data_IF_383356410419
#
_entry.id   IF_383356410419
#
_cell.length_a   1.000
_cell.length_b   1.000
_cell.length_c   1.000
_cell.angle_alpha   90.00
_cell.angle_beta   90.00
_cell.angle_gamma   90.00
#
_symmetry.space_group_name_H-M   'P 1'
#
loop_
_entity.id
_entity.type
_entity.pdbx_description
1 polymer ?
#
# COMPACT_ATOMS: atom_id res chain seq x y z
N UNK A 1 23.00 24.24 -1.31
CA UNK A 1 21.95 24.77 -2.42
C UNK A 1 21.09 25.65 -1.16
N UNK A 2 20.96 26.91 -1.93
CA UNK A 2 19.80 28.06 -1.34
C UNK A 2 18.81 27.36 -0.95
N UNK A 3 17.91 28.50 0.22
CA UNK A 3 16.69 28.17 0.78
C UNK A 3 15.79 28.08 -0.10
N UNK A 4 15.75 28.78 -1.05
CA UNK A 4 15.12 28.86 -2.27
C UNK A 4 14.79 28.18 -3.27
N UNK A 5 15.99 27.42 -3.68
CA UNK A 5 15.99 26.02 -4.54
C UNK A 5 15.42 24.96 -3.63
N UNK A 6 15.75 25.00 -2.36
CA UNK A 6 15.01 23.82 -1.44
C UNK A 6 13.49 24.00 -1.23
N UNK A 7 12.64 25.03 -1.29
CA UNK A 7 11.66 25.28 -1.48
C UNK A 7 10.87 24.91 -2.78
N UNK A 8 11.24 25.36 -3.86
CA UNK A 8 11.28 25.28 -5.15
C UNK A 8 10.67 23.60 -5.32
N UNK A 9 11.99 22.83 -4.90
CA UNK A 9 12.07 21.47 -5.10
C UNK A 9 10.72 20.51 -4.08
N UNK A 10 10.98 21.54 -2.89
CA UNK A 10 9.62 21.07 -2.28
C UNK A 10 8.40 20.64 -3.12
N UNK A 11 7.50 21.61 -3.57
CA UNK A 11 6.80 21.82 -3.99
C UNK A 11 6.85 21.07 -5.15
N UNK A 12 7.89 20.69 -6.75
CA UNK A 12 7.83 19.70 -7.20
C UNK A 12 7.67 18.31 -7.37
N UNK A 13 8.41 18.14 -5.74
CA UNK A 13 8.38 16.49 -5.01
C UNK A 13 6.60 16.31 -4.82
N UNK A 14 6.20 17.28 -4.09
CA UNK A 14 4.74 17.23 -3.82
C UNK A 14 3.88 17.18 -4.93
N UNK A 15 3.82 17.81 -6.20
CA UNK A 15 3.22 17.97 -7.22
C UNK A 15 3.19 16.41 -8.01
N UNK A 16 4.68 15.90 -7.75
CA UNK A 16 4.73 14.75 -8.57
C UNK A 16 4.15 13.72 -7.37
N UNK A 17 4.28 13.77 -5.92
CA UNK A 17 3.11 12.81 -5.35
C UNK A 17 1.83 12.74 -5.76
N UNK A 18 1.61 13.81 -5.24
CA UNK A 18 0.31 14.14 -6.31
C UNK A 18 -0.35 13.10 -7.23
N UNK A 19 0.37 13.11 -7.92
CA UNK A 19 0.26 12.67 -9.40
C UNK A 19 0.32 11.41 -9.40
N UNK A 20 1.52 10.60 -8.96
CA UNK A 20 1.65 9.16 -8.23
C UNK A 20 0.60 8.66 -7.31
N UNK A 21 -0.19 9.83 -6.34
CA UNK A 21 -1.03 9.04 -6.08
C UNK A 21 -2.18 8.65 -6.53
N UNK A 22 -2.48 9.40 -7.82
CA UNK A 22 -3.88 9.58 -8.94
C UNK A 22 -3.78 8.36 -9.23
N UNK A 23 -2.25 8.12 -9.99
CA UNK A 23 -1.98 6.59 -10.11
C UNK A 23 -2.40 5.08 -10.20
N UNK A 24 -1.87 5.45 -8.42
CA UNK A 24 -1.88 4.13 -7.06
C UNK A 24 -3.66 4.12 -6.98
N UNK A 25 -4.26 4.94 -6.43
CA UNK A 25 -5.57 4.68 -6.59
C UNK A 25 -6.19 4.46 -7.99
N UNK A 26 -6.22 4.53 -9.04
CA UNK A 26 -7.33 4.65 -9.96
C UNK A 26 -6.49 2.73 -10.12
N UNK A 27 -4.81 2.30 -10.25
CA UNK A 27 -4.43 1.10 -9.96
C UNK A 27 -4.98 -0.40 -8.93
N UNK A 28 -5.18 0.17 -7.34
CA UNK A 28 -5.36 -0.55 -6.61
C UNK A 28 -7.17 -0.47 -6.98
N UNK A 29 -7.98 1.10 -7.57
CA UNK A 29 -9.80 0.32 -7.43
C UNK A 29 -9.43 -0.29 -8.73
N UNK A 30 -9.02 -0.38 -10.02
CA UNK A 30 -9.04 -0.96 -10.74
C UNK A 30 -8.66 -2.73 -10.28
N UNK A 31 -7.97 -3.18 -9.52
CA UNK A 31 -7.52 -4.46 -9.39
C UNK A 31 -8.66 -4.82 -8.26
N UNK A 32 -8.87 -3.65 -7.32
CA UNK A 32 -10.43 -4.42 -6.76
C UNK A 32 -11.64 -4.66 -6.99
N UNK A 33 -11.64 -3.93 -8.25
CA UNK A 33 -12.94 -4.28 -9.14
C UNK A 33 -12.64 -5.44 -10.37
N UNK A 34 -11.76 -5.64 -10.55
CA UNK A 34 -11.78 -6.85 -11.75
C UNK A 34 -11.43 -7.81 -10.79
N UNK A 35 -10.15 -7.84 -9.61
CA UNK A 35 -9.73 -9.02 -9.25
C UNK A 35 -10.09 -9.31 -7.85
N UNK A 36 -11.36 -8.69 -7.30
CA UNK A 36 -11.93 -8.36 -6.24
C UNK A 36 -12.97 -9.65 -6.33
N UNK A 37 -13.56 -9.45 -7.70
CA UNK A 37 -15.17 -10.27 -8.42
C UNK A 37 -14.65 -11.75 -8.58
N UNK A 38 -13.24 -12.02 -8.51
CA UNK A 38 -12.76 -13.66 -8.62
C UNK A 38 -11.76 -14.35 -7.18
N UNK A 39 -11.82 -13.02 -6.54
CA UNK A 39 -11.33 -13.64 -5.06
C UNK A 39 -12.54 -13.89 -4.28
N UNK A 40 -13.80 -13.18 -4.21
CA UNK A 40 -15.37 -13.57 -3.89
C UNK A 40 -15.56 -14.50 -4.56
N UNK A 41 -15.44 -15.25 -5.79
CA UNK A 41 -16.29 -16.15 -6.48
C UNK A 41 -15.31 -17.68 -5.75
N UNK A 42 -14.02 -17.49 -5.31
CA UNK A 42 -12.95 -18.41 -5.13
C UNK A 42 -13.27 -18.65 -3.28
N UNK A 43 -13.73 -17.41 -2.38
CA UNK A 43 -14.13 -17.82 -1.33
C UNK A 43 -15.45 -18.59 -1.28
N UNK A 44 -16.51 -18.31 -2.23
CA UNK A 44 -17.28 -19.14 -2.55
C UNK A 44 -17.31 -20.99 -2.07
N UNK A 45 -16.26 -21.03 -2.38
CA UNK A 45 -16.08 -23.00 -2.37
C UNK A 45 -15.47 -23.50 -1.52
N UNK A 46 -14.96 -22.56 -0.59
CA UNK A 46 -15.37 -23.20 0.78
C UNK A 46 -16.40 -23.18 1.73
N UNK A 47 -17.33 -24.32 1.19
CA UNK A 47 -18.34 -25.17 2.03
C UNK A 47 -17.82 -25.25 3.16
N UNK A 48 -17.89 -24.93 4.38
CA UNK A 48 -17.58 -25.60 5.87
C UNK A 48 -18.49 -27.11 5.87
N UNK A 49 -17.48 -27.88 5.84
CA UNK A 49 -18.89 -29.11 5.62
C UNK A 49 -19.61 -29.25 6.63
N UNK A 50 -20.68 -29.81 6.33
CA UNK A 50 -21.75 -29.79 7.08
C UNK A 50 -21.29 -31.31 8.20
N UNK A 51 -21.04 -31.25 9.47
CA UNK A 51 -21.08 -31.92 10.35
C UNK A 51 -21.15 -33.51 10.01
N UNK A 52 -19.95 -33.77 10.06
CA UNK A 52 -20.24 -35.44 10.08
C UNK A 52 -18.84 -35.11 11.57
N UNK A 53 -18.64 -36.50 12.36
CA UNK A 53 -18.29 -36.82 13.45
C UNK A 53 -16.25 -36.88 13.14
N UNK A 54 -15.63 -36.44 13.64
CA UNK A 54 -14.17 -36.74 13.53
C UNK A 54 -13.52 -37.61 14.54
N UNK A 55 -13.07 -38.59 14.01
CA UNK A 55 -12.50 -39.65 15.46
C UNK A 55 -10.90 -39.11 15.70
N UNK A 56 -10.68 -39.47 16.84
CA UNK A 56 -9.80 -38.95 16.84
C UNK A 56 -7.71 -39.89 16.71
N UNK A 57 -7.24 -39.02 15.39
CA UNK A 57 -6.10 -39.80 15.30
C UNK A 57 -5.72 -38.67 13.98
N UNK A 58 -5.25 -38.28 13.61
CA UNK A 58 -3.73 -37.55 12.78
C UNK A 58 -3.22 -36.27 13.46
N UNK A 59 -2.28 -36.09 13.66
CA UNK A 59 -1.07 -35.11 14.09
C UNK A 59 -1.23 -34.09 12.72
N UNK A 60 -2.08 -32.83 13.20
CA UNK A 60 -1.08 -31.36 12.29
C UNK A 60 -0.47 -30.86 12.84
N UNK A 61 0.54 -31.29 12.18
CA UNK A 61 2.21 -30.50 11.96
C UNK A 61 1.29 -29.12 10.77
N UNK A 62 0.96 -28.02 11.38
CA UNK A 62 1.09 -26.61 10.65
C UNK A 62 1.81 -26.08 10.52
N UNK A 63 2.65 -26.59 9.33
CA UNK A 63 3.68 -25.62 8.30
C UNK A 63 2.43 -24.56 8.21
N UNK A 64 2.78 -23.53 8.51
CA UNK A 64 2.18 -22.06 8.16
C UNK A 64 2.89 -21.84 6.90
N UNK A 65 1.57 -22.27 6.23
CA UNK A 65 2.29 -22.02 4.71
C UNK A 65 1.74 -20.94 4.01
N UNK A 66 2.97 -20.20 4.11
CA UNK A 66 3.67 -18.59 3.57
C UNK A 66 3.37 -18.77 1.95
N UNK A 67 2.69 -20.09 1.44
CA UNK A 67 2.86 -19.86 0.14
C UNK A 67 1.53 -19.41 -0.45
N UNK A 68 0.30 -19.95 0.71
CA UNK A 68 -0.89 -19.35 0.61
C UNK A 68 -0.94 -18.10 -0.09
N UNK A 69 -0.49 -16.92 0.87
CA UNK A 69 -0.41 -15.41 1.04
C UNK A 69 0.47 -14.65 -0.51
N UNK A 70 1.21 -15.25 -1.07
CA UNK A 70 2.05 -15.19 -2.31
C UNK A 70 1.11 -15.86 -3.42
N UNK A 71 0.77 -16.37 -3.58
CA UNK A 71 0.09 -17.23 -4.91
C UNK A 71 -1.40 -16.10 -5.57
N UNK A 72 -2.15 -15.07 -4.70
CA UNK A 72 -3.13 -14.49 -4.65
C UNK A 72 -2.72 -12.79 -4.66
N UNK A 73 -2.03 -12.72 -5.01
CA UNK A 73 -1.01 -11.31 -5.40
C UNK A 73 -1.45 -10.78 -7.23
N UNK A 74 -2.61 -10.69 -7.41
CA UNK A 74 -2.43 -9.83 -8.89
C UNK A 74 -1.21 -9.55 -9.30
N UNK A 75 -1.03 -9.00 -10.43
CA UNK A 75 0.46 -8.74 -10.88
C UNK A 75 -0.52 -6.47 -10.62
N UNK A 76 -1.72 -6.55 -10.88
CA UNK A 76 -2.06 -4.92 -11.19
C UNK A 76 -2.13 -4.28 -9.43
N UNK A 77 -2.64 -5.59 -8.50
CA UNK A 77 -2.52 -4.69 -7.17
C UNK A 77 -0.95 -4.71 -6.31
N UNK A 78 -0.07 -5.78 -7.01
CA UNK A 78 1.47 -5.19 -7.03
C UNK A 78 1.70 -3.53 -7.74
N UNK A 79 1.45 -3.55 -8.79
CA UNK A 79 1.82 -2.11 -9.32
C UNK A 79 1.06 -1.11 -8.58
N UNK A 80 -0.09 -1.06 -7.88
CA UNK A 80 -0.52 0.19 -7.46
C UNK A 80 -0.14 -0.06 -6.15
N UNK A 81 0.59 -0.92 -4.98
CA UNK A 81 1.18 -0.57 -4.17
C UNK A 81 2.58 -0.07 -4.41
N UNK A 82 3.26 -0.85 -5.15
CA UNK A 82 4.46 -0.08 -6.13
C UNK A 82 4.48 1.60 -6.07
N UNK A 83 3.63 2.21 -6.92
CA UNK A 83 2.81 3.09 -6.96
C UNK A 83 2.81 4.19 -5.51
N UNK A 84 2.11 3.53 -4.73
CA UNK A 84 1.59 4.19 -3.15
C UNK A 84 2.71 3.94 -2.67
N UNK A 85 3.84 3.08 -2.39
CA UNK A 85 5.34 3.43 -1.88
C UNK A 85 5.97 4.79 -2.46
N UNK A 86 6.39 4.14 -3.68
CA UNK A 86 6.67 5.66 -4.15
C UNK A 86 6.19 7.06 -4.40
N UNK A 87 4.73 7.31 -4.42
CA UNK A 87 4.13 8.18 -4.14
C UNK A 87 4.45 9.04 -2.70
N UNK A 88 4.40 7.95 -1.58
CA UNK A 88 4.96 8.40 0.09
C UNK A 88 6.72 8.76 -0.13
N UNK A 89 7.07 7.73 -0.56
CA UNK A 89 8.69 8.17 -0.83
C UNK A 89 8.91 10.04 -1.44
N UNK A 90 7.96 9.67 -2.88
CA UNK A 90 7.76 11.37 -3.45
C UNK A 90 7.84 12.75 -1.88
N UNK A 91 6.41 12.54 -1.60
CA UNK A 91 6.12 13.07 -0.26
C UNK A 91 7.20 13.47 0.78
N UNK A 92 7.73 11.94 1.10
CA UNK A 92 8.72 12.66 2.40
C UNK A 92 10.30 12.94 1.69
N UNK A 93 10.43 12.74 0.73
CA UNK A 93 11.34 13.78 0.48
C UNK A 93 11.04 15.26 0.09
N UNK A 94 9.51 15.61 -0.46
CA UNK A 94 8.82 16.85 0.08
C UNK A 94 9.02 17.62 1.08
N UNK A 95 8.39 16.86 1.93
CA UNK A 95 8.36 17.35 3.43
C UNK A 95 9.70 17.39 4.13
N UNK A 96 11.07 16.58 4.10
CA UNK A 96 12.62 16.86 4.24
C UNK A 96 12.78 18.08 3.55
N UNK A 97 12.65 18.15 2.25
CA UNK A 97 12.95 19.23 1.65
C UNK A 97 12.50 20.89 2.35
N UNK A 98 11.30 20.58 2.68
CA UNK A 98 10.27 21.91 3.49
C UNK A 98 10.53 22.37 4.82
N UNK A 99 11.10 21.00 5.88
CA UNK A 99 11.84 21.23 6.57
C UNK A 99 13.00 22.68 6.73
N UNK A 100 13.93 21.74 5.58
CA UNK A 100 15.22 22.68 5.46
C UNK A 100 14.90 23.94 5.00
N UNK A 101 14.05 23.95 4.53
CA UNK A 101 14.07 25.40 4.08
C UNK A 101 13.16 26.05 4.87
N UNK A 102 12.46 25.57 5.60
CA UNK A 102 11.86 26.73 6.88
C UNK A 102 12.74 26.70 8.37
N UNK A 103 14.05 25.76 7.94
CA UNK A 103 14.80 25.63 8.92
C UNK A 103 13.90 25.15 10.62
N UNK A 104 12.86 24.49 10.19
CA UNK A 104 12.02 23.75 11.35
C UNK A 104 11.51 22.69 11.03
N UNK A 105 10.48 22.37 11.98
CA UNK A 105 10.03 20.79 11.48
C UNK A 105 8.54 21.50 10.82
N UNK A 106 7.77 21.00 9.80
CA UNK A 106 6.63 21.61 9.15
C UNK A 106 5.40 21.57 9.73
N UNK A 107 5.45 20.45 11.12
CA UNK A 107 4.34 20.46 11.71
C UNK A 107 4.80 20.79 13.21
N UNK A 108 5.48 21.39 13.62
CA UNK A 108 5.74 22.67 14.30
C UNK A 108 4.48 23.72 14.42
N UNK A 109 3.85 23.76 15.67
CA UNK A 109 2.63 24.24 16.12
C UNK A 109 2.93 25.69 16.04
N UNK A 110 2.17 26.85 15.62
CA UNK A 110 2.45 28.23 15.44
C UNK A 110 2.27 29.21 16.85
N UNK A 111 2.31 28.52 17.47
CA UNK A 111 1.74 29.12 18.97
C UNK A 111 3.21 28.73 19.93
N UNK A 112 4.27 28.49 19.15
CA UNK A 112 5.19 28.32 20.32
C UNK A 112 6.57 29.32 19.33
#
# INVERSE_FOLDING_TARGET
MTQESAAALSNQFVYAAMFVYTLSMLALAWDLAVSGVRGRARATEVLVGAGAPVAPDAESTTVADDSATEQNRTKSGGIGLALLISGAGLQAIGVLLRAVAAGRVPWGNMYE
#
